data_IF_206227682423
#
_entry.id   IF_206227682423
#
_cell.length_a   1.000
_cell.length_b   1.000
_cell.length_c   1.000
_cell.angle_alpha   90.00
_cell.angle_beta   90.00
_cell.angle_gamma   90.00
#
_symmetry.space_group_name_H-M   'P 1'
#
loop_
_entity.id
_entity.type
_entity.pdbx_description
1 polymer ?
#
# COMPACT_ATOMS: atom_id res chain seq x y z
N UNK A 1 -24.31 9.70 -38.92
CA UNK A 1 -23.90 10.06 -37.73
C UNK A 1 -23.37 8.63 -37.36
N UNK A 2 -22.11 7.71 -36.98
CA UNK A 2 -21.38 6.36 -36.78
C UNK A 2 -21.52 6.72 -35.03
N UNK A 3 -22.53 6.29 -34.28
CA UNK A 3 -22.36 6.38 -32.77
C UNK A 3 -21.45 5.35 -33.03
N UNK A 4 -20.32 5.57 -32.15
CA UNK A 4 -19.18 4.67 -31.87
C UNK A 4 -19.93 3.91 -30.99
N UNK A 5 -20.01 2.43 -31.10
CA UNK A 5 -20.99 2.01 -30.18
C UNK A 5 -18.89 1.50 -29.23
N UNK A 6 -19.70 2.25 -28.06
CA UNK A 6 -18.43 1.83 -26.79
C UNK A 6 -18.14 0.74 -26.49
N UNK A 7 -17.51 -0.26 -26.98
CA UNK A 7 -17.42 -1.78 -26.89
C UNK A 7 -15.64 -2.16 -25.31
N UNK A 8 -16.30 -1.88 -24.58
CA UNK A 8 -16.14 -2.04 -23.22
C UNK A 8 -16.99 -3.10 -22.37
N UNK A 9 -16.54 -3.81 -21.22
CA UNK A 9 -16.71 -4.07 -20.01
C UNK A 9 -16.54 -3.55 -18.64
N UNK A 10 -17.09 -3.46 -17.77
CA UNK A 10 -17.10 -3.16 -16.20
C UNK A 10 -16.31 -4.14 -15.47
N UNK A 11 -15.23 -3.67 -15.22
CA UNK A 11 -14.54 -4.46 -13.90
C UNK A 11 -14.75 -4.14 -12.54
N UNK A 12 -15.75 -4.22 -11.88
CA UNK A 12 -15.81 -4.16 -10.49
C UNK A 12 -14.26 -4.75 -9.62
N UNK A 13 -13.37 -4.42 -8.75
CA UNK A 13 -12.82 -4.62 -7.99
C UNK A 13 -12.88 -5.46 -6.12
N UNK A 14 -12.72 -6.61 -5.73
CA UNK A 14 -12.95 -5.97 -4.47
C UNK A 14 -12.79 -5.40 -3.65
N UNK A 15 -11.73 -4.29 -4.33
CA UNK A 15 -11.50 -3.37 -3.16
C UNK A 15 -11.77 -2.21 -3.49
N UNK A 16 -12.91 -2.45 -4.48
CA UNK A 16 -13.76 -1.05 -4.97
C UNK A 16 -13.42 -0.18 -6.11
N UNK A 17 -11.96 -0.25 -6.75
CA UNK A 17 -11.54 0.14 -7.84
C UNK A 17 -12.59 -0.38 -9.08
N UNK A 18 -13.12 0.68 -9.71
CA UNK A 18 -13.88 0.38 -11.48
C UNK A 18 -12.66 0.37 -12.75
N UNK A 19 -12.46 -0.45 -13.45
CA UNK A 19 -11.91 -0.93 -14.35
C UNK A 19 -12.73 -0.63 -15.58
N UNK A 20 -12.36 0.00 -16.41
CA UNK A 20 -13.09 -0.20 -18.01
C UNK A 20 -12.15 -1.19 -19.07
N UNK A 21 -12.40 -2.25 -19.76
CA UNK A 21 -11.36 -2.76 -20.08
C UNK A 21 -12.51 -3.14 -21.77
N UNK A 22 -11.69 -2.65 -22.56
CA UNK A 22 -11.67 -2.77 -24.36
C UNK A 22 -12.37 -4.10 -24.92
N UNK A 23 -13.40 -5.03 -25.36
CA UNK A 23 -13.74 -6.05 -25.39
C UNK A 23 -14.46 -6.32 -26.86
N UNK A 24 -14.16 -7.22 -27.69
CA UNK A 24 -14.87 -8.09 -28.57
C UNK A 24 -15.58 -8.76 -27.97
N UNK A 25 -17.25 -9.04 -28.30
CA UNK A 25 -17.83 -10.01 -27.03
C UNK A 25 -17.51 -11.73 -27.81
N UNK A 26 -17.39 -11.57 -28.67
CA UNK A 26 -16.45 -13.06 -28.89
C UNK A 26 -14.94 -13.33 -28.49
N UNK A 27 -14.35 -12.82 -28.02
CA UNK A 27 -13.35 -12.96 -26.83
C UNK A 27 -13.83 -13.97 -25.85
N UNK A 28 -12.78 -14.51 -25.24
CA UNK A 28 -12.81 -15.62 -24.43
C UNK A 28 -12.17 -14.89 -23.06
N UNK A 29 -12.73 -15.40 -21.94
CA UNK A 29 -12.92 -15.34 -20.31
C UNK A 29 -11.34 -14.88 -20.13
N UNK A 30 -10.53 -15.81 -20.73
CA UNK A 30 -8.59 -15.73 -20.95
C UNK A 30 -8.11 -14.48 -21.22
N UNK A 31 -8.57 -13.97 -22.80
CA UNK A 31 -8.33 -12.68 -23.23
C UNK A 31 -9.00 -11.73 -22.66
N UNK A 32 -10.09 -11.55 -22.14
CA UNK A 32 -10.34 -10.54 -21.09
C UNK A 32 -9.11 -10.52 -19.49
N UNK A 33 -8.93 -11.93 -18.93
CA UNK A 33 -7.80 -11.31 -17.97
C UNK A 33 -6.40 -11.26 -18.42
N UNK A 34 -6.02 -11.58 -19.49
CA UNK A 34 -5.22 -10.95 -19.75
C UNK A 34 -4.98 -9.45 -20.09
N UNK A 35 -5.65 -8.96 -20.78
CA UNK A 35 -6.15 -7.43 -21.13
C UNK A 35 -6.14 -6.83 -19.79
N UNK A 36 -6.94 -7.88 -18.19
CA UNK A 36 -6.71 -7.04 -16.51
C UNK A 36 -5.62 -7.06 -16.38
N UNK A 37 -4.70 -7.75 -17.04
CA UNK A 37 -3.38 -7.97 -16.50
C UNK A 37 -2.62 -6.70 -17.21
N UNK A 38 -2.67 -6.86 -18.25
CA UNK A 38 -1.99 -5.82 -18.92
C UNK A 38 -2.24 -4.47 -18.90
N UNK A 39 -3.09 -4.10 -17.48
CA UNK A 39 -4.11 -2.62 -17.32
C UNK A 39 -3.62 -2.40 -16.20
N UNK A 40 -3.53 -3.30 -15.27
CA UNK A 40 -3.83 -4.16 -13.67
C UNK A 40 -2.49 -4.74 -13.22
N UNK A 41 -1.62 -4.89 -13.70
CA UNK A 41 -0.42 -5.81 -13.28
C UNK A 41 -0.74 -7.25 -12.69
N UNK A 42 -2.26 -7.80 -12.54
CA UNK A 42 -2.65 -8.64 -11.58
C UNK A 42 -2.55 -10.15 -12.60
N UNK A 43 -1.48 -11.26 -12.28
CA UNK A 43 -1.14 -12.31 -12.88
C UNK A 43 -2.29 -12.88 -13.42
N UNK A 44 -2.82 -13.72 -14.62
CA UNK A 44 -3.94 -14.50 -14.94
C UNK A 44 -4.26 -15.48 -14.06
N UNK A 45 -3.59 -16.11 -13.47
CA UNK A 45 -3.75 -17.10 -12.64
C UNK A 45 -4.40 -16.66 -11.58
N UNK A 46 -3.76 -15.47 -10.19
CA UNK A 46 -4.60 -14.77 -9.41
C UNK A 46 -5.91 -14.03 -9.72
N UNK A 47 -5.98 -13.97 -11.01
CA UNK A 47 -7.65 -13.13 -11.32
C UNK A 47 -8.62 -14.36 -10.98
N UNK A 48 -9.36 -14.10 -10.64
CA UNK A 48 -10.85 -14.74 -10.58
C UNK A 48 -12.21 -14.03 -10.98
N UNK A 49 -12.88 -13.83 -11.72
CA UNK A 49 -13.93 -13.42 -12.49
C UNK A 49 -15.17 -13.95 -11.67
N UNK A 50 -16.04 -13.11 -11.64
CA UNK A 50 -17.43 -13.38 -10.73
C UNK A 50 -18.15 -12.45 -12.18
N UNK A 51 -19.24 -13.38 -12.61
CA UNK A 51 -20.34 -12.85 -13.35
C UNK A 51 -21.66 -13.66 -12.63
N UNK A 52 -23.12 -12.48 -12.38
CA UNK A 52 -23.65 -13.22 -11.93
C UNK A 52 -23.80 -14.37 -11.19
N UNK A 53 -22.78 -14.38 -9.84
CA UNK A 53 -22.71 -14.78 -8.78
C UNK A 53 -21.65 -15.99 -8.85
N UNK A 54 -21.62 -16.48 -9.84
CA UNK A 54 -20.71 -17.30 -10.47
C UNK A 54 -19.26 -17.42 -11.25
N UNK A 55 -17.92 -17.74 -10.54
CA UNK A 55 -16.92 -18.13 -11.62
C UNK A 55 -17.07 -18.50 -13.02
N UNK A 56 -16.62 -17.32 -13.95
CA UNK A 56 -16.40 -17.59 -15.39
C UNK A 56 -14.63 -18.36 -15.55
N UNK A 57 -14.87 -19.23 -16.74
CA UNK A 57 -14.12 -20.26 -16.83
C UNK A 57 -13.33 -19.34 -18.66
N UNK A 58 -11.90 -19.80 -18.16
CA UNK A 58 -11.22 -19.37 -19.25
C UNK A 58 -11.49 -19.20 -20.65
N UNK A 59 -11.93 -20.20 -21.05
CA UNK A 59 -12.08 -20.99 -22.66
C UNK A 59 -13.43 -20.42 -23.07
N UNK A 60 -14.41 -19.91 -22.45
CA UNK A 60 -15.78 -19.23 -22.89
C UNK A 60 -16.00 -18.37 -23.35
N UNK A 61 -16.51 -18.01 -24.39
CA UNK A 61 -16.55 -16.06 -24.84
C UNK A 61 -17.83 -15.62 -23.53
N UNK A 62 -17.00 -14.12 -23.97
CA UNK A 62 -18.01 -13.17 -22.92
C UNK A 62 -19.53 -12.95 -23.40
N UNK A 63 -19.84 -13.39 -24.89
CA UNK A 63 -21.12 -13.75 -25.36
C UNK A 63 -21.87 -14.92 -24.73
N UNK A 64 -21.46 -15.86 -24.72
CA UNK A 64 -21.74 -17.50 -24.11
C UNK A 64 -21.91 -17.32 -22.39
N UNK A 65 -21.30 -16.11 -22.02
CA UNK A 65 -21.70 -16.26 -20.66
C UNK A 65 -23.29 -15.02 -20.67
N UNK A 66 -23.34 -14.70 -21.77
CA UNK A 66 -24.39 -13.64 -22.27
C UNK A 66 -23.91 -11.88 -21.44
N UNK A 67 -22.52 -11.98 -21.34
CA UNK A 67 -22.12 -10.44 -20.97
C UNK A 67 -22.41 -9.62 -22.43
N UNK A 68 -22.61 -8.57 -22.00
CA UNK A 68 -22.54 -7.23 -22.90
C UNK A 68 -22.03 -6.45 -22.72
N UNK A 69 -22.06 -5.11 -23.42
CA UNK A 69 -21.31 -3.72 -23.19
C UNK A 69 -21.83 -3.40 -22.45
N UNK A 70 -20.63 -2.75 -21.45
CA UNK A 70 -21.29 -1.63 -20.48
C UNK A 70 -21.22 -2.69 -19.19
N UNK A 71 -21.44 -4.40 -19.51
CA UNK A 71 -21.78 -5.01 -18.33
C UNK A 71 -20.44 -5.31 -17.18
N UNK A 72 -21.26 -5.02 -16.11
CA UNK A 72 -19.82 -5.39 -14.89
C UNK A 72 -19.89 -6.80 -14.41
N UNK A 73 -18.66 -6.99 -14.55
CA UNK A 73 -17.91 -8.70 -13.71
C UNK A 73 -16.90 -7.97 -12.60
N UNK A 74 -17.09 -8.83 -11.49
CA UNK A 74 -16.53 -8.53 -10.16
C UNK A 74 -15.38 -9.78 -10.50
N UNK A 75 -14.28 -8.82 -10.15
CA UNK A 75 -12.50 -9.29 -10.23
C UNK A 75 -12.11 -9.22 -8.46
N UNK A 76 -11.92 -10.80 -8.53
CA UNK A 76 -11.04 -11.22 -7.08
C UNK A 76 -10.07 -11.51 -7.40
N UNK A 77 -8.82 -11.14 -6.58
CA UNK A 77 -7.33 -11.84 -6.66
C UNK A 77 -6.93 -13.12 -5.17
N UNK A 78 -6.78 -13.96 -5.94
CA UNK A 78 -6.19 -14.82 -5.09
C UNK A 78 -4.71 -14.42 -5.32
N UNK A 79 -3.89 -14.38 -4.03
CA UNK A 79 -2.84 -14.68 -3.89
C UNK A 79 -2.50 -16.20 -2.83
N UNK A 80 -1.40 -16.37 -3.66
CA UNK A 80 -0.71 -18.07 -3.31
C UNK A 80 -0.57 -18.37 -1.74
N UNK A 81 -2.07 -18.43 -1.16
CA UNK A 81 -1.95 -18.80 0.42
C UNK A 81 -3.79 -18.10 0.46
N UNK A 82 -4.31 -18.52 -0.11
CA UNK A 82 -5.67 -18.96 -0.14
C UNK A 82 -6.81 -17.47 0.94
N UNK A 83 -6.19 -16.51 0.95
CA UNK A 83 -6.93 -14.94 1.19
C UNK A 83 -6.23 -14.10 0.46
N UNK A 84 -6.89 -12.61 -0.06
CA UNK A 84 -6.63 -11.86 -0.78
C UNK A 84 -5.26 -11.28 -0.54
N UNK A 85 -4.13 -11.37 -1.49
CA UNK A 85 -2.49 -10.88 -1.14
C UNK A 85 -2.74 -9.47 -1.21
N UNK A 86 -1.44 -8.89 -0.44
CA UNK A 86 -0.87 -7.69 -0.22
C UNK A 86 -0.51 -7.58 -1.35
N UNK A 87 -1.33 -7.54 -2.88
CA UNK A 87 -1.40 -7.37 -4.60
C UNK A 87 -1.17 -5.73 -4.37
N UNK A 88 0.22 -5.26 -4.15
CA UNK A 88 -0.13 -3.69 -4.92
C UNK A 88 0.57 -3.65 -6.36
N UNK A 89 0.42 -3.17 -7.16
CA UNK A 89 0.55 -2.99 -8.24
C UNK A 89 1.97 -2.71 -8.63
N UNK A 90 2.54 -3.16 -9.53
CA UNK A 90 4.36 -2.65 -10.03
C UNK A 90 4.61 -1.00 -9.51
N UNK A 91 3.68 -0.48 -10.96
CA UNK A 91 3.28 0.83 -10.93
C UNK A 91 3.41 1.67 -9.63
N UNK A 92 2.87 1.47 -8.57
CA UNK A 92 2.72 2.18 -7.18
C UNK A 92 4.07 1.60 -6.32
N UNK A 93 5.04 0.88 -6.60
CA UNK A 93 6.60 0.88 -6.04
C UNK A 93 7.46 1.29 -7.26
N UNK A 94 8.68 1.95 -6.24
CA UNK A 94 9.48 2.37 -6.77
C UNK A 94 10.87 1.51 -5.88
N UNK A 95 11.18 0.40 -7.05
CA UNK A 95 11.88 -0.72 -6.83
C UNK A 95 13.21 -0.02 -6.52
N UNK A 96 13.65 0.75 -6.70
CA UNK A 96 15.01 1.57 -7.36
C UNK A 96 15.53 1.68 -5.71
N UNK A 97 14.61 2.06 -4.97
CA UNK A 97 15.27 2.06 -3.32
C UNK A 97 14.63 1.38 -2.73
N UNK A 98 14.25 0.22 -2.69
CA UNK A 98 14.30 -1.11 -1.74
C UNK A 98 15.64 -0.92 -1.08
N UNK A 99 15.52 -1.66 0.11
CA UNK A 99 16.63 -1.86 0.89
C UNK A 99 16.22 -3.12 1.87
N UNK A 100 16.91 -3.94 2.07
CA UNK A 100 17.13 -5.27 2.52
C UNK A 100 17.36 -4.64 4.17
N UNK A 101 16.89 -4.65 5.30
CA UNK A 101 18.00 -3.86 6.74
C UNK A 101 17.81 -5.30 7.36
N UNK A 102 17.30 -6.51 6.81
CA UNK A 102 17.15 -8.21 7.93
C UNK A 102 18.45 -7.29 8.79
N UNK A 103 19.68 -7.43 7.66
CA UNK A 103 20.80 -7.87 8.50
C UNK A 103 21.71 -6.71 8.99
N UNK A 104 21.20 -5.79 8.94
CA UNK A 104 21.84 -4.38 9.67
C UNK A 104 21.39 -3.91 10.91
N UNK A 105 22.37 -3.23 11.47
CA UNK A 105 22.78 -3.08 12.98
C UNK A 105 23.38 -1.37 12.93
N UNK A 106 22.42 -0.62 13.98
CA UNK A 106 22.35 0.46 13.96
C UNK A 106 22.77 0.88 15.54
N UNK A 107 23.07 0.02 16.26
CA UNK A 107 23.48 -0.25 17.68
C UNK A 107 24.76 1.33 18.11
N UNK A 108 24.23 2.28 18.99
CA UNK A 108 25.42 3.66 18.51
C UNK A 108 25.09 4.34 17.55
N UNK A 109 24.30 4.73 16.74
CA UNK A 109 24.03 5.32 15.73
C UNK A 109 22.95 6.02 15.88
N UNK A 110 22.71 7.58 15.77
CA UNK A 110 21.70 8.07 15.46
C UNK A 110 21.41 8.79 14.15
N UNK A 111 19.91 8.62 13.50
CA UNK A 111 19.35 9.07 12.35
C UNK A 111 18.37 10.18 12.34
N UNK A 112 18.38 10.48 11.95
CA UNK A 112 17.79 12.04 12.00
C UNK A 112 16.82 12.27 10.29
N UNK A 113 15.64 12.65 10.41
CA UNK A 113 14.66 13.35 9.55
C UNK A 113 13.71 14.26 10.18
N UNK A 114 14.08 15.42 9.48
CA UNK A 114 13.19 16.39 9.63
C UNK A 114 13.54 17.13 11.20
N UNK A 115 14.80 17.12 11.35
CA UNK A 115 15.28 17.25 12.91
C UNK A 115 14.89 16.36 14.01
N UNK A 116 14.19 15.03 13.73
CA UNK A 116 13.56 14.23 14.78
C UNK A 116 14.57 12.89 14.36
N UNK A 117 15.29 12.65 15.70
CA UNK A 117 15.55 11.34 15.35
C UNK A 117 14.75 10.04 15.55
N UNK A 118 15.05 8.97 14.50
CA UNK A 118 13.95 8.21 14.44
C UNK A 118 14.92 6.74 14.42
N UNK A 119 14.08 5.58 14.35
CA UNK A 119 15.12 4.27 14.54
C UNK A 119 14.83 3.71 12.98
N UNK A 120 15.90 3.55 12.41
CA UNK A 120 15.70 2.64 10.85
C UNK A 120 14.98 1.24 11.25
N UNK A 121 14.68 0.91 10.53
CA UNK A 121 13.89 -0.63 10.40
C UNK A 121 14.63 -1.85 10.30
N UNK A 122 15.89 -1.72 11.25
CA UNK A 122 16.91 -2.87 11.44
C UNK A 122 16.24 -4.32 11.28
N UNK A 123 16.26 -5.19 10.55
CA UNK A 123 15.71 -6.58 10.92
C UNK A 123 14.70 -6.22 10.02
N UNK A 124 14.25 -5.57 9.35
CA UNK A 124 13.23 -6.10 7.96
C UNK A 124 13.61 -5.81 6.37
N UNK A 125 12.88 -5.90 6.05
CA UNK A 125 13.11 -5.77 4.48
C UNK A 125 12.35 -4.56 4.31
N UNK A 126 12.44 -3.87 3.26
CA UNK A 126 11.40 -2.38 2.83
C UNK A 126 11.42 -2.12 1.18
N UNK A 127 10.14 -2.34 1.40
CA UNK A 127 9.91 -2.15 0.11
C UNK A 127 9.44 -0.85 -0.42
N UNK A 128 10.13 0.10 -1.19
CA UNK A 128 9.47 1.53 -1.70
C UNK A 128 8.67 1.49 -2.51
N UNK A 129 7.96 2.59 -2.08
CA UNK A 129 6.94 3.41 -2.55
C UNK A 129 6.95 4.21 -4.01
N UNK A 130 6.15 4.23 -4.63
CA UNK A 130 6.39 5.27 -5.88
C UNK A 130 5.33 6.58 -5.43
N UNK A 131 6.21 7.53 -4.66
CA UNK A 131 5.40 8.38 -4.36
C UNK A 131 5.72 9.95 -4.58
N UNK A 132 7.06 10.10 -5.86
CA UNK A 132 7.15 11.06 -6.65
C UNK A 132 6.19 11.96 -7.20
N UNK A 133 5.44 13.29 -7.15
CA UNK A 133 4.82 14.12 -7.80
C UNK A 133 3.33 13.42 -7.40
N UNK A 134 3.50 12.39 -5.82
CA UNK A 134 1.84 12.04 -5.85
C UNK A 134 1.23 13.21 -4.89
N UNK A 135 2.14 14.36 -4.52
CA UNK A 135 1.76 15.26 -3.26
C UNK A 135 1.75 16.59 -4.27
N UNK A 136 1.44 17.76 -3.34
CA UNK A 136 1.70 19.24 -3.89
C UNK A 136 3.18 19.19 -4.16
N UNK A 137 4.41 19.19 -3.55
CA UNK A 137 5.82 18.97 -3.66
C UNK A 137 6.15 18.06 -3.41
N UNK A 138 7.73 17.69 -3.56
CA UNK A 138 8.63 16.19 -2.78
C UNK A 138 9.73 16.67 -2.04
N UNK A 139 9.59 18.51 -1.57
CA UNK A 139 10.60 18.34 -0.59
C UNK A 139 10.57 17.77 0.97
N UNK A 140 8.96 17.41 1.28
CA UNK A 140 8.94 16.66 3.10
C UNK A 140 9.70 15.40 2.52
N UNK A 141 9.91 14.58 1.22
CA UNK A 141 11.10 13.41 1.28
C UNK A 141 12.35 13.62 1.56
N UNK A 142 13.06 14.85 1.17
CA UNK A 142 14.53 15.63 1.72
C UNK A 142 15.79 15.46 0.70
N UNK A 143 15.10 15.05 -0.35
CA UNK A 143 15.82 14.79 -2.01
C UNK A 143 17.10 15.65 -2.17
N UNK A 144 17.38 16.89 -1.77
CA UNK A 144 17.91 17.63 -2.00
C UNK A 144 19.58 17.94 -0.75
N UNK A 145 20.60 18.01 -0.74
CA UNK A 145 21.50 18.80 -0.26
C UNK A 145 21.94 17.73 0.89
N UNK A 146 21.75 16.45 1.09
CA UNK A 146 22.04 15.68 2.61
C UNK A 146 23.62 15.49 2.63
N UNK A 147 24.16 16.02 3.32
CA UNK A 147 25.71 16.05 3.54
C UNK A 147 26.00 14.87 4.32
N UNK A 148 25.20 13.84 5.11
CA UNK A 148 25.49 12.40 5.21
C UNK A 148 24.08 11.96 5.81
N UNK A 149 24.27 10.57 5.46
CA UNK A 149 22.80 9.23 5.91
C UNK A 149 21.80 9.59 7.40
N UNK A 150 23.16 10.59 7.85
CA UNK A 150 22.53 10.40 9.40
C UNK A 150 21.58 11.64 9.41
N UNK A 151 21.78 12.73 8.94
CA UNK A 151 21.59 14.13 8.91
C UNK A 151 20.50 14.58 8.72
N UNK A 152 19.79 15.68 8.85
CA UNK A 152 18.56 15.99 8.30
C UNK A 152 18.72 16.75 7.12
N UNK A 153 18.08 17.01 6.63
CA UNK A 153 18.15 18.41 4.80
C UNK A 153 17.01 19.27 5.64
N UNK A 154 16.86 20.58 4.97
CA UNK A 154 15.74 21.47 4.79
C UNK A 154 14.66 21.46 4.66
N UNK A 155 13.28 21.69 5.50
CA UNK A 155 11.80 21.28 5.07
C UNK A 155 11.61 19.76 4.47
N UNK A 156 12.54 18.79 5.03
CA UNK A 156 12.01 17.39 4.75
C UNK A 156 11.07 17.00 6.62
N UNK A 157 10.61 16.06 5.97
CA UNK A 157 9.36 15.60 6.77
C UNK A 157 9.78 14.69 7.91
N UNK A 158 9.71 14.66 9.52
CA UNK A 158 10.41 13.32 10.10
C UNK A 158 9.99 11.89 9.78
N UNK A 159 10.38 10.89 9.80
CA UNK A 159 10.18 9.67 9.61
C UNK A 159 9.24 9.17 10.94
N UNK A 160 8.08 8.36 10.77
CA UNK A 160 7.24 7.68 11.63
C UNK A 160 6.84 6.01 10.94
N UNK A 161 6.59 5.49 11.67
CA UNK A 161 6.12 4.05 11.31
C UNK A 161 4.64 3.41 11.60
N UNK A 162 3.70 2.92 11.20
CA UNK A 162 2.60 3.04 12.03
C UNK A 162 2.12 1.51 10.98
N UNK A 163 1.85 0.75 12.73
CA UNK A 163 1.45 -0.69 12.60
C UNK A 163 -0.18 -1.20 11.90
N UNK A 164 -0.18 -2.52 11.17
CA UNK A 164 -1.15 -2.06 10.10
C UNK A 164 -1.42 -3.89 9.75
N UNK A 165 -2.78 -4.01 9.63
CA UNK A 165 -2.95 -5.38 8.90
C UNK A 165 -3.06 -5.53 7.65
N UNK A 166 -2.43 -6.46 7.19
CA UNK A 166 -2.11 -7.03 5.95
C UNK A 166 -3.07 -5.98 4.62
N UNK A 167 -4.61 -6.49 4.81
CA UNK A 167 -5.16 -5.70 4.25
C UNK A 167 -5.32 -4.44 4.12
N UNK A 168 -4.71 -3.73 5.06
CA UNK A 168 -5.49 -2.48 5.51
C UNK A 168 -4.04 -1.45 4.43
N UNK A 169 -2.77 -2.03 4.50
CA UNK A 169 -1.63 -1.72 4.04
C UNK A 169 -2.00 -1.18 2.68
N UNK A 170 -2.55 -2.21 1.91
CA UNK A 170 -2.46 -1.88 0.17
C UNK A 170 -3.56 -0.80 0.22
N UNK A 171 -4.53 -0.85 1.10
CA UNK A 171 -5.77 0.52 0.64
C UNK A 171 -4.67 2.09 1.23
N UNK A 172 -3.82 1.82 1.92
CA UNK A 172 -3.07 3.01 2.49
C UNK A 172 -1.66 2.80 1.70
N UNK A 173 -1.52 2.23 1.07
CA UNK A 173 -0.43 2.50 -0.02
C UNK A 173 -0.95 3.30 -1.54
N UNK A 174 -2.13 2.59 -1.39
CA UNK A 174 -2.86 3.33 -2.70
C UNK A 174 -3.77 4.81 -2.88
N UNK A 175 -4.34 4.86 -1.45
CA UNK A 175 -5.05 5.40 -0.89
C UNK A 175 -4.40 7.13 -0.17
N UNK A 176 -3.83 6.39 0.43
CA UNK A 176 -3.13 7.22 2.04
C UNK A 176 -3.93 6.98 3.01
N UNK A 177 -3.94 7.43 3.97
CA UNK A 177 -4.79 7.14 5.67
C UNK A 177 -5.96 8.02 5.30
N UNK A 178 -7.13 7.09 5.39
CA UNK A 178 -8.24 7.71 5.42
C UNK A 178 -8.71 7.61 7.12
N UNK A 179 -9.03 8.98 7.59
CA UNK A 179 -9.52 9.08 9.16
C UNK A 179 -11.10 8.35 9.02
N UNK A 180 -12.09 8.15 8.14
CA UNK A 180 -13.08 7.28 8.12
C UNK A 180 -12.88 6.38 8.44
N UNK A 181 -11.88 5.68 8.55
CA UNK A 181 -11.52 4.27 8.10
C UNK A 181 -10.84 3.92 9.97
N UNK A 182 -10.76 5.04 10.69
CA UNK A 182 -10.35 5.06 11.92
C UNK A 182 -11.50 4.66 13.08
N UNK A 183 -11.03 3.51 13.96
CA UNK A 183 -12.34 3.58 14.42
C UNK A 183 -12.23 3.52 15.93
N UNK A 184 -11.04 3.72 16.24
CA UNK A 184 -10.36 3.78 17.68
C UNK A 184 -8.86 4.99 18.39
N UNK A 185 -9.89 6.09 18.77
CA UNK A 185 -8.63 6.74 18.99
C UNK A 185 -8.38 7.38 20.26
N UNK A 186 -7.70 6.42 21.29
CA UNK A 186 -7.00 6.01 22.47
C UNK A 186 -6.84 7.33 23.30
N UNK A 187 -6.09 8.27 22.28
CA UNK A 187 -5.26 9.48 22.60
C UNK A 187 -5.69 10.73 22.17
N UNK A 188 -6.46 10.75 21.03
CA UNK A 188 -6.57 11.69 20.14
C UNK A 188 -7.20 11.49 19.06
N UNK A 189 -7.88 12.19 18.46
CA UNK A 189 -8.54 12.24 17.34
C UNK A 189 -7.62 11.95 16.24
N UNK A 190 -6.73 10.89 15.08
CA UNK A 190 -6.11 11.47 14.07
C UNK A 190 -5.15 10.06 13.96
N UNK A 191 -4.59 10.05 12.35
CA UNK A 191 -3.75 8.93 12.37
C UNK A 191 -2.22 8.90 13.43
N UNK A 192 -2.37 7.87 13.73
CA UNK A 192 -0.93 7.34 14.93
C UNK A 192 -0.04 6.59 14.50
N UNK A 193 1.18 7.17 14.76
CA UNK A 193 2.37 6.71 14.38
C UNK A 193 3.29 6.67 15.35
N UNK A 194 4.77 6.34 14.91
CA UNK A 194 5.93 6.72 15.83
C UNK A 194 6.99 6.71 15.41
N UNK A 195 7.90 7.16 15.82
CA UNK A 195 9.26 7.51 15.10
C UNK A 195 9.99 5.62 15.64
N UNK A 196 9.64 5.04 16.74
CA UNK A 196 10.07 3.49 16.89
C UNK A 196 9.42 2.14 16.43
N UNK A 197 10.24 1.99 14.97
CA UNK A 197 9.74 0.39 14.53
C UNK A 197 9.23 -0.45 15.56
N UNK A 198 9.92 -0.74 16.56
CA UNK A 198 9.66 -1.48 17.75
C UNK A 198 8.14 -1.43 18.35
N UNK A 199 7.97 -0.03 18.40
CA UNK A 199 6.72 0.14 18.82
C UNK A 199 5.50 -0.05 18.29
N UNK A 200 5.76 0.35 17.10
CA UNK A 200 4.71 0.29 15.61
C UNK A 200 4.38 -1.12 15.49
N UNK A 201 5.74 -2.11 15.25
CA UNK A 201 5.14 -3.78 15.72
C UNK A 201 4.42 -4.19 16.58
N UNK A 202 4.18 -3.74 17.30
CA UNK A 202 2.96 -3.95 18.65
C UNK A 202 1.57 -3.60 18.03
N UNK A 203 1.47 -2.99 17.13
CA UNK A 203 0.29 -2.60 16.54
C UNK A 203 0.04 -3.36 14.90
N UNK A 204 1.01 -4.21 14.51
CA UNK A 204 1.19 -4.43 13.43
C UNK A 204 -0.14 -6.31 13.76
N UNK A 205 -0.42 -6.40 12.36
CA UNK A 205 -0.86 -7.69 12.78
C UNK A 205 -0.60 -9.12 12.02
N UNK A 206 -0.61 -10.25 12.29
CA UNK A 206 0.10 -10.96 12.10
C UNK A 206 -0.27 -11.86 11.13
N UNK A 207 -0.13 -11.84 9.77
CA UNK A 207 0.05 -12.91 8.79
C UNK A 207 0.55 -14.46 8.17
N UNK A 208 -0.19 -15.18 7.57
CA UNK A 208 0.81 -16.29 7.07
C UNK A 208 0.68 -16.18 5.88
N UNK A 209 2.25 -16.55 5.19
CA UNK A 209 2.16 -16.26 3.35
C UNK A 209 3.60 -17.63 3.67
N UNK A 210 3.20 -18.41 2.42
CA UNK A 210 4.19 -19.82 2.02
C UNK A 210 4.55 -20.42 3.89
N UNK A 211 3.43 -20.76 4.10
CA UNK A 211 3.48 -21.05 5.47
C UNK A 211 4.79 -20.55 6.85
N UNK A 212 5.34 -19.50 6.48
CA UNK A 212 5.64 -18.97 7.15
C UNK A 212 4.48 -17.04 7.84
N UNK A 213 5.14 -16.95 9.47
CA UNK A 213 4.58 -15.64 9.45
C UNK A 213 5.30 -14.67 9.60
N UNK A 214 4.16 -13.39 8.96
CA UNK A 214 5.10 -12.42 8.83
C UNK A 214 4.08 -10.82 9.63
N UNK A 215 4.91 -10.41 9.76
CA UNK A 215 4.18 -8.54 9.51
C UNK A 215 4.09 -7.09 9.25
N UNK A 216 3.59 -6.37 9.01
CA UNK A 216 3.86 -5.06 7.92
C UNK A 216 3.60 -4.43 9.00
N UNK A 217 4.73 -3.29 8.52
CA UNK A 217 4.77 -2.26 8.91
C UNK A 217 4.49 -0.57 8.53
N UNK A 218 3.64 0.64 7.80
CA UNK A 218 3.71 1.51 6.60
C UNK A 218 5.12 2.48 7.32
N UNK A 219 5.94 2.47 6.57
CA UNK A 219 7.24 3.89 6.83
C UNK A 219 6.46 4.83 5.71
N UNK A 220 6.14 6.24 6.96
CA UNK A 220 5.96 7.22 6.18
C UNK A 220 6.89 8.50 7.06
N UNK A 221 6.02 9.84 6.05
CA UNK A 221 6.56 11.28 6.44
C UNK A 221 5.50 11.75 7.27
N UNK A 222 5.76 12.53 8.15
CA UNK A 222 4.73 13.33 8.73
C UNK A 222 4.93 14.47 9.09
N UNK A 223 3.93 15.29 8.84
CA UNK A 223 4.03 16.91 8.75
C UNK A 223 4.39 17.48 10.36
N UNK A 224 5.28 18.00 10.43
CA UNK A 224 6.03 18.12 11.79
C UNK A 224 5.22 19.36 12.05
N UNK A 225 5.15 20.87 11.13
CA UNK A 225 3.68 21.63 12.05
C UNK A 225 2.46 21.17 12.57
N UNK A 226 2.25 20.14 12.12
CA UNK A 226 0.67 19.87 12.79
C UNK A 226 1.14 18.46 13.86
N UNK A 227 2.33 18.00 14.09
CA UNK A 227 2.49 16.98 14.63
C UNK A 227 2.10 17.09 16.39
N UNK A 228 1.63 16.08 16.94
CA UNK A 228 0.97 16.36 17.85
C UNK A 228 1.61 14.77 18.99
N UNK A 229 2.60 15.15 19.85
CA UNK A 229 3.90 14.26 20.34
C UNK A 229 2.99 13.84 21.31
N UNK A 230 3.46 12.42 21.82
CA UNK A 230 2.37 11.99 23.31
C UNK A 230 3.53 11.03 23.62
N UNK A 231 4.09 11.32 24.80
CA UNK A 231 5.07 10.39 25.35
C UNK A 231 4.42 9.66 26.02
N UNK A 232 5.02 8.41 25.94
CA UNK A 232 4.79 7.06 26.93
C UNK A 232 5.64 6.88 27.77
N UNK A 233 5.28 7.07 28.97
CA UNK A 233 6.16 6.49 29.89
C UNK A 233 6.80 5.11 29.76
N UNK A 234 8.38 4.82 29.78
CA UNK A 234 9.13 3.53 29.48
C UNK A 234 8.75 2.88 28.32
N UNK A 235 7.86 3.34 27.18
CA UNK A 235 7.45 2.60 25.86
C UNK A 235 7.74 3.31 25.06
N UNK A 236 8.29 4.57 25.05
CA UNK A 236 8.97 5.87 23.81
C UNK A 236 7.14 6.90 23.84
N UNK A 237 7.34 7.16 22.66
CA UNK A 237 6.17 8.16 22.02
C UNK A 237 5.50 7.38 20.73
N UNK A 238 4.32 8.30 21.15
CA UNK A 238 3.04 8.19 19.73
C UNK A 238 3.03 9.33 18.96
N UNK A 239 3.28 9.30 17.66
CA UNK A 239 2.17 10.71 17.66
C UNK A 239 1.01 10.37 16.78
N UNK A 240 0.48 11.69 17.03
CA UNK A 240 -0.74 11.95 16.25
C UNK A 240 -0.68 13.01 14.92
N UNK A 241 -1.30 12.78 14.18
CA UNK A 241 -1.35 13.47 12.59
C UNK A 241 -2.48 14.01 12.71
N UNK A 242 -3.26 14.99 12.86
CA UNK A 242 -4.94 15.59 13.00
C UNK A 242 -5.79 15.64 12.00
N UNK A 243 -5.02 15.61 10.48
CA UNK A 243 -5.48 15.36 8.94
C UNK A 243 -4.65 14.22 8.72
N UNK A 244 -5.17 13.77 7.44
CA UNK A 244 -5.03 13.01 6.10
C UNK A 244 -3.56 13.07 5.53
N UNK A 245 -3.44 14.75 5.34
CA UNK A 245 -2.53 15.22 4.48
C UNK A 245 -1.06 15.31 5.30
N UNK A 246 -1.11 15.05 6.81
CA UNK A 246 -0.50 15.42 7.38
C UNK A 246 0.55 14.08 8.28
N UNK A 247 0.38 12.86 7.24
CA UNK A 247 1.30 11.26 6.90
C UNK A 247 1.11 10.77 5.73
N UNK A 248 1.91 10.88 4.89
CA UNK A 248 2.43 10.18 3.78
C UNK A 248 3.21 9.17 3.83
N UNK A 249 2.63 7.81 3.20
CA UNK A 249 3.27 6.80 3.49
C UNK A 249 4.26 6.45 2.29
N UNK A 250 5.63 6.08 2.24
CA UNK A 250 6.30 6.14 1.22
C UNK A 250 7.39 4.63 1.19
N UNK A 251 7.15 3.65 2.41
CA UNK A 251 8.07 2.38 2.46
C UNK A 251 7.05 1.36 3.11
N UNK A 252 7.14 0.26 2.69
CA UNK A 252 6.53 -1.28 3.23
C UNK A 252 7.58 -1.62 3.96
N UNK A 253 7.29 -1.39 5.08
CA UNK A 253 8.95 -3.18 6.51
C UNK A 253 7.77 -3.83 6.49
N UNK A 254 8.11 -5.24 5.55
CA UNK A 254 7.95 -6.38 6.07
C UNK A 254 8.97 -7.09 7.05
N UNK A 255 8.59 -7.72 8.16
CA UNK A 255 9.68 -8.71 8.83
C UNK A 255 8.94 -10.02 9.19
N UNK A 256 9.54 -11.28 8.92
CA UNK A 256 9.19 -12.35 9.60
C UNK A 256 9.46 -12.44 10.97
N UNK A 257 8.25 -12.73 11.37
CA UNK A 257 7.95 -12.93 12.81
C UNK A 257 8.47 -14.13 13.05
N UNK A 258 9.50 -14.80 13.86
CA UNK A 258 9.91 -15.74 14.58
C UNK A 258 8.87 -16.81 15.38
#
# INVERSE_FOLDING_TARGET
MNIELRSYVIIKSSWDKIITVDVDLNETISQLKAKIQDKEGVPIDQQILICSGKVVEGKITLRDYKIQYGYTLYLLILSDGGTYGLFIHPDMLDRKYDYDFTNENDEGITFMRGNVEYKRPCGWNRIALSVLNKYEDNNWLGVKNRRCLTSSVQNEWPVSYHGTAKLNCRSIAEDGYLLSKGKRFAFGYGIYSTPDINIAYQYATKFTYEGENYRIVLQNRVNPNNLIKIPIKKVGEIWISPNEEDVRPYGICIKKDD
#
